data_IF_143836242864
#
_entry.id   IF_143836242864
#
_cell.length_a   1.000
_cell.length_b   1.000
_cell.length_c   1.000
_cell.angle_alpha   90.00
_cell.angle_beta   90.00
_cell.angle_gamma   90.00
#
_symmetry.space_group_name_H-M   'P 1'
#
loop_
_entity.id
_entity.type
_entity.pdbx_description
1 polymer ?
#
# COMPACT_ATOMS: atom_id res chain seq x y z
N UNK A 1 23.69 3.01 10.10
CA UNK A 1 23.78 1.62 9.88
C UNK A 1 22.67 0.70 9.81
N UNK A 2 22.32 0.05 8.56
CA UNK A 2 21.02 -0.60 8.01
C UNK A 2 20.98 -2.05 9.07
N UNK A 3 21.90 -2.30 9.33
CA UNK A 3 21.94 -3.47 10.90
C UNK A 3 21.00 -3.39 11.41
N UNK A 4 20.52 -2.30 11.97
CA UNK A 4 19.82 -2.01 12.72
C UNK A 4 17.99 -1.62 12.08
N UNK A 5 18.09 -1.77 11.28
CA UNK A 5 16.67 -1.15 10.70
C UNK A 5 15.78 -2.46 10.09
N UNK A 6 14.57 -2.78 10.07
CA UNK A 6 14.01 -3.63 9.89
C UNK A 6 12.71 -2.70 8.99
N UNK A 7 13.27 -3.20 7.52
CA UNK A 7 12.60 -2.49 6.76
C UNK A 7 11.21 -3.53 6.16
N UNK A 8 9.71 -3.06 5.78
CA UNK A 8 8.42 -3.43 5.77
C UNK A 8 8.10 -2.68 5.16
N UNK A 9 7.81 -3.44 3.92
CA UNK A 9 6.31 -3.00 3.22
C UNK A 9 5.44 -3.58 3.46
N UNK A 10 4.58 -2.63 3.67
CA UNK A 10 2.73 -3.90 3.88
C UNK A 10 2.34 -2.63 2.41
N UNK A 11 1.57 -3.90 1.66
CA UNK A 11 0.63 -3.16 0.09
C UNK A 11 -0.49 -4.03 0.42
N UNK A 12 -1.12 -3.20 0.31
CA UNK A 12 -2.75 -3.77 -0.39
C UNK A 12 -2.82 -4.58 -1.96
N UNK A 13 -1.90 -4.81 -2.42
CA UNK A 13 -1.89 -5.33 -4.15
C UNK A 13 -1.08 -7.47 -3.50
N UNK A 14 -1.67 -7.63 -4.06
CA UNK A 14 -1.06 -9.05 -4.84
C UNK A 14 -0.45 -9.31 -4.97
N UNK A 15 0.93 -8.21 -5.83
CA UNK A 15 2.15 -8.55 -6.35
C UNK A 15 2.81 -7.15 -5.91
N UNK A 16 4.61 -7.09 -6.24
CA UNK A 16 5.33 -6.01 -6.12
C UNK A 16 5.10 -4.87 -6.95
N UNK A 17 4.49 -5.48 -8.35
CA UNK A 17 4.84 -4.59 -9.67
C UNK A 17 3.44 -5.53 -10.79
N UNK A 18 2.98 -4.36 -11.29
CA UNK A 18 1.66 -5.35 -12.36
C UNK A 18 2.35 -6.11 -13.58
N UNK A 19 4.05 -5.37 -13.63
CA UNK A 19 4.28 -6.18 -14.97
C UNK A 19 5.64 -7.38 -14.82
N UNK A 20 5.43 -8.45 -15.03
CA UNK A 20 5.89 -9.58 -14.65
C UNK A 20 7.88 -9.39 -14.82
N UNK A 21 8.18 -8.86 -15.40
CA UNK A 21 9.62 -8.37 -15.99
C UNK A 21 9.99 -7.74 -15.30
N UNK A 22 9.34 -6.57 -14.29
CA UNK A 22 9.85 -6.10 -13.59
C UNK A 22 9.73 -6.09 -12.30
N UNK A 23 8.51 -6.94 -11.83
CA UNK A 23 8.23 -7.74 -11.21
C UNK A 23 9.00 -8.85 -10.48
N UNK A 24 10.02 -9.86 -11.39
CA UNK A 24 10.76 -10.35 -10.96
C UNK A 24 12.25 -9.92 -10.64
N UNK A 25 12.71 -8.78 -11.40
CA UNK A 25 14.00 -8.15 -10.49
C UNK A 25 13.27 -7.35 -9.21
N UNK A 26 12.22 -6.95 -9.07
CA UNK A 26 12.27 -6.02 -7.79
C UNK A 26 12.50 -7.35 -6.92
N UNK A 27 11.73 -8.16 -6.78
CA UNK A 27 11.79 -9.85 -6.22
C UNK A 27 13.37 -9.75 -5.82
N UNK A 28 14.20 -10.44 -6.94
CA UNK A 28 15.46 -10.50 -6.71
C UNK A 28 16.47 -9.18 -5.62
N UNK A 29 16.24 -8.24 -5.85
CA UNK A 29 16.07 -7.12 -5.22
C UNK A 29 15.38 -7.36 -3.61
N UNK A 30 14.82 -7.68 -3.68
CA UNK A 30 13.68 -7.75 -1.78
C UNK A 30 14.73 -8.90 -1.39
N UNK A 31 15.03 -9.91 -1.72
CA UNK A 31 15.26 -10.82 -0.90
C UNK A 31 17.26 -10.61 -1.13
N UNK A 32 17.92 -10.01 -1.97
CA UNK A 32 19.06 -9.70 -1.75
C UNK A 32 19.19 -8.53 -1.00
N UNK A 33 18.14 -7.62 -0.14
CA UNK A 33 18.02 -6.31 0.93
C UNK A 33 17.64 -7.08 2.06
N UNK A 34 17.59 -8.20 2.07
CA UNK A 34 16.68 -8.68 2.70
C UNK A 34 15.58 -7.59 3.63
N UNK A 35 14.42 -7.62 2.60
CA UNK A 35 13.22 -6.30 2.81
C UNK A 35 12.20 -7.47 3.34
N UNK A 36 10.96 -7.52 3.71
CA UNK A 36 10.09 -7.49 4.31
C UNK A 36 8.94 -7.35 2.92
N UNK A 37 8.13 -7.93 2.50
CA UNK A 37 7.52 -6.83 1.82
C UNK A 37 5.95 -8.46 2.34
N UNK A 38 4.82 -7.66 2.95
CA UNK A 38 3.63 -8.18 3.05
C UNK A 38 2.41 -8.13 2.26
N UNK A 39 2.03 -8.57 1.57
CA UNK A 39 0.80 -8.81 0.16
C UNK A 39 -0.43 -8.71 1.12
N UNK A 40 -1.11 -8.13 0.47
CA UNK A 40 -2.60 -7.82 0.66
C UNK A 40 -2.51 -7.16 2.32
N UNK A 41 -2.18 -6.60 2.67
CA UNK A 41 -2.10 -5.43 4.16
C UNK A 41 -2.37 -4.05 3.67
N UNK A 42 -3.77 -3.88 4.15
CA UNK A 42 -3.69 -2.48 4.57
C UNK A 42 -3.90 -1.32 5.80
N UNK A 43 -3.23 -0.21 5.51
CA UNK A 43 -3.12 0.31 6.08
C UNK A 43 -4.75 1.32 7.15
N UNK A 44 -4.87 1.06 7.70
CA UNK A 44 -6.48 1.89 8.47
C UNK A 44 -6.18 2.58 9.37
N UNK A 45 -5.17 2.72 10.85
CA UNK A 45 -5.14 3.38 11.37
C UNK A 45 -3.61 4.22 11.62
N UNK A 46 -3.36 5.00 11.65
CA UNK A 46 -1.77 5.87 12.62
C UNK A 46 -2.13 6.30 13.74
N UNK A 47 -1.54 5.57 15.18
CA UNK A 47 -1.52 6.16 16.45
C UNK A 47 -0.08 6.87 16.51
N UNK A 48 -0.11 7.85 15.57
CA UNK A 48 0.96 8.60 16.15
C UNK A 48 1.68 9.06 17.17
N UNK A 49 1.55 9.32 17.98
CA UNK A 49 1.49 9.62 20.00
C UNK A 49 2.43 7.95 20.34
N UNK A 50 1.34 6.97 19.94
CA UNK A 50 2.40 5.67 19.98
C UNK A 50 3.05 5.28 19.43
N UNK A 51 3.16 5.78 17.60
CA UNK A 51 4.40 5.11 16.89
C UNK A 51 3.77 3.50 16.78
N UNK A 52 2.64 3.48 16.75
CA UNK A 52 1.81 2.33 15.99
C UNK A 52 0.98 2.49 15.07
N UNK A 53 1.28 1.37 14.02
CA UNK A 53 0.36 1.22 12.92
C UNK A 53 -0.30 0.27 12.43
N UNK A 54 -1.69 0.31 12.07
CA UNK A 54 -2.80 -0.95 12.56
C UNK A 54 -3.09 -1.21 10.66
N UNK A 55 -3.07 -2.09 10.54
CA UNK A 55 -3.38 -2.79 9.05
C UNK A 55 -4.28 -3.79 9.31
N UNK A 56 -4.88 -4.07 8.27
CA UNK A 56 -5.90 -4.57 7.58
C UNK A 56 -5.59 -6.07 6.94
N UNK A 57 -5.83 -7.21 7.29
CA UNK A 57 -5.83 -8.35 6.36
C UNK A 57 -7.04 -8.60 5.36
N UNK A 58 -6.57 -8.21 3.98
CA UNK A 58 -7.60 -8.06 2.35
C UNK A 58 -8.00 -9.69 2.64
N UNK A 59 -6.81 -10.04 3.11
CA UNK A 59 -7.25 -12.28 2.73
C UNK A 59 -8.43 -12.88 3.21
N UNK A 60 -8.20 -11.82 4.55
CA UNK A 60 -9.08 -12.13 6.21
C UNK A 60 -9.80 -11.17 6.88
N UNK A 61 -10.78 -10.99 6.27
CA UNK A 61 -11.65 -9.53 6.74
C UNK A 61 -11.80 -9.42 8.17
N UNK A 62 -11.55 -8.67 9.10
CA UNK A 62 -11.73 -8.29 10.21
C UNK A 62 -10.22 -8.76 10.91
N UNK A 63 -9.74 -9.65 10.42
CA UNK A 63 -8.22 -9.88 11.08
C UNK A 63 -7.45 -8.44 10.90
N UNK A 64 -7.51 -7.77 12.26
CA UNK A 64 -5.83 -6.34 12.29
C UNK A 64 -4.63 -6.75 12.99
N UNK A 65 -3.53 -6.25 12.33
CA UNK A 65 -2.59 -6.23 13.17
C UNK A 65 -1.94 -5.13 13.06
N UNK A 66 -1.18 -4.34 14.66
CA UNK A 66 -0.64 -3.88 15.50
C UNK A 66 0.95 -3.91 15.34
N UNK A 67 1.36 -2.77 14.42
CA UNK A 67 2.82 -2.75 14.02
C UNK A 67 3.36 -1.68 14.79
N UNK A 68 4.39 -1.21 15.62
CA UNK A 68 4.79 -0.18 15.77
C UNK A 68 6.46 -0.08 14.89
N UNK A 69 6.78 1.32 15.00
CA UNK A 69 7.13 1.58 13.96
C UNK A 69 8.31 2.78 14.35
N UNK A 70 9.29 2.49 13.88
CA UNK A 70 10.69 3.79 13.77
C UNK A 70 10.21 5.28 13.40
N UNK A 71 10.11 4.71 11.87
CA UNK A 71 9.84 5.38 10.95
C UNK A 71 8.64 4.62 9.74
N UNK A 72 7.85 5.75 9.33
CA UNK A 72 6.35 5.53 8.80
C UNK A 72 6.05 6.05 7.27
N UNK A 73 6.26 5.64 6.21
CA UNK A 73 6.03 6.47 5.08
C UNK A 73 4.43 5.94 4.55
N UNK A 74 3.42 6.87 4.64
CA UNK A 74 2.22 6.59 4.38
C UNK A 74 2.06 6.79 2.82
N UNK A 75 1.36 6.04 1.88
CA UNK A 75 0.72 6.26 0.85
C UNK A 75 -0.64 6.43 0.97
N UNK A 76 -1.17 7.93 1.40
CA UNK A 76 -2.51 7.78 0.88
C UNK A 76 -3.57 7.18 0.58
N UNK A 77 -4.89 6.84 0.58
CA UNK A 77 -5.62 6.35 -0.01
C UNK A 77 -5.93 7.40 -1.46
N UNK A 78 -6.07 7.31 -2.74
CA UNK A 78 -6.63 8.25 -3.61
C UNK A 78 -7.61 8.28 -4.24
N UNK A 79 -8.50 9.74 -4.52
CA UNK A 79 -9.38 9.05 -5.35
C UNK A 79 -9.66 9.99 -6.70
N UNK A 80 -10.27 10.31 -7.74
CA UNK A 80 -10.53 10.89 -8.41
C UNK A 80 -11.09 12.60 -7.92
N UNK A 81 -10.61 13.69 -8.10
CA UNK A 81 -10.72 14.82 -7.48
C UNK A 81 -12.39 15.42 -7.39
N UNK A 82 -12.46 15.88 -6.07
CA UNK A 82 -13.90 15.82 -5.64
C UNK A 82 -15.04 16.56 -6.73
N UNK A 83 -14.53 17.35 -7.17
CA UNK A 83 -15.02 18.21 -8.53
C UNK A 83 -15.62 16.80 -9.51
N UNK A 84 -15.36 16.17 -10.26
CA UNK A 84 -15.33 15.06 -10.78
C UNK A 84 -15.95 14.20 -10.50
N UNK A 85 -15.83 13.70 -8.91
CA UNK A 85 -16.69 12.72 -8.67
C UNK A 85 -18.30 12.46 -9.08
N UNK A 86 -18.99 13.50 -8.88
CA UNK A 86 -20.36 13.82 -8.92
C UNK A 86 -20.89 14.49 -10.50
N UNK A 87 -19.39 14.81 -11.65
CA UNK A 87 -19.70 15.37 -13.02
C UNK A 87 -20.07 14.66 -14.00
N UNK A 88 -20.60 14.92 -15.09
CA UNK A 88 -21.42 14.55 -15.61
C UNK A 88 -20.48 13.90 -16.98
N UNK A 89 -19.01 14.68 -16.90
CA UNK A 89 -18.21 13.51 -17.51
C UNK A 89 -17.34 12.89 -17.07
N UNK A 90 -17.84 12.11 -15.73
CA UNK A 90 -17.12 11.19 -14.88
C UNK A 90 -18.18 9.76 -15.38
N UNK A 91 -17.21 8.72 -15.29
CA UNK A 91 -17.64 7.51 -15.51
C UNK A 91 -18.16 6.96 -13.67
N UNK A 92 -18.66 5.30 -13.79
CA UNK A 92 -19.66 5.14 -12.34
C UNK A 92 -18.65 4.88 -11.57
N UNK A 93 -17.58 5.11 -11.73
CA UNK A 93 -16.30 5.51 -10.56
C UNK A 93 -15.58 6.95 -10.02
N UNK A 94 -16.46 7.49 -10.86
CA UNK A 94 -15.79 8.97 -11.14
C UNK A 94 -14.53 9.92 -11.67
N UNK A 95 -13.75 8.98 -12.61
CA UNK A 95 -12.98 8.98 -13.04
C UNK A 95 -13.53 9.97 -14.57
N UNK A 96 -12.93 10.91 -15.46
CA UNK A 96 -13.28 10.72 -16.60
C UNK A 96 -13.40 10.06 -17.72
N UNK A 97 -14.63 9.91 -18.10
CA UNK A 97 -14.92 9.00 -19.21
C UNK A 97 -14.68 9.74 -20.69
N UNK A 98 -13.40 8.96 -21.17
CA UNK A 98 -12.82 9.27 -22.87
C UNK A 98 -12.62 7.88 -23.32
N UNK A 99 -12.35 8.38 -24.77
CA UNK A 99 -11.85 7.15 -25.07
C UNK A 99 -10.46 6.36 -24.99
N UNK A 100 -9.73 5.39 -25.66
CA UNK A 100 -9.10 4.92 -24.67
C UNK A 100 -7.60 4.76 -25.78
#
# INVERSE_FOLDING_TARGET
KRSKANIIFNTSLGTIFGVKKYAAALQEIIQERNLTVNYKQNLIEVRADRQEAVFENLDRPGETQVISYEMLHVTPPMSSPDVLKTSPVADAAGWVDVDK
#
